data_IF_844608100960
#
_entry.id   IF_844608100960
#
_cell.length_a   1.000
_cell.length_b   1.000
_cell.length_c   1.000
_cell.angle_alpha   90.00
_cell.angle_beta   90.00
_cell.angle_gamma   90.00
#
_symmetry.space_group_name_H-M   'P 1'
#
loop_
_entity.id
_entity.type
_entity.pdbx_description
1 polymer ?
#
# COMPACT_ATOMS: atom_id res chain seq x y z
N UNK A 1 3.59 15.29 6.26
CA UNK A 1 2.93 14.67 5.76
C UNK A 1 2.50 13.28 6.12
N UNK A 2 1.72 13.15 7.30
CA UNK A 2 1.36 12.02 8.01
C UNK A 2 0.93 10.90 6.71
N UNK A 3 0.62 10.73 5.45
CA UNK A 3 -0.10 9.55 4.52
C UNK A 3 1.09 8.58 4.62
N UNK A 4 0.58 7.46 6.05
CA UNK A 4 1.59 6.32 5.93
C UNK A 4 0.43 5.18 5.23
N UNK A 5 1.51 4.49 3.77
CA UNK A 5 0.99 3.46 3.52
C UNK A 5 -0.04 2.52 4.40
N UNK A 6 -0.90 2.06 3.74
CA UNK A 6 -1.46 0.85 3.75
C UNK A 6 -0.58 -0.32 2.96
N UNK A 7 -0.83 -1.06 3.48
CA UNK A 7 0.16 -2.81 3.39
C UNK A 7 -0.34 -4.13 3.22
N UNK A 8 -1.30 -4.32 2.41
CA UNK A 8 -2.07 -5.77 2.41
C UNK A 8 -1.05 -6.89 1.74
N UNK A 9 -0.66 -8.01 3.13
CA UNK A 9 0.25 -8.93 2.66
C UNK A 9 -0.64 -10.00 2.96
N UNK A 10 0.06 -10.96 1.62
CA UNK A 10 -1.04 -12.56 1.25
C UNK A 10 -0.37 -13.52 1.53
N UNK A 11 1.21 -13.45 0.75
CA UNK A 11 2.51 -14.57 0.72
C UNK A 11 3.82 -14.06 0.69
N UNK A 12 3.95 -14.00 2.46
CA UNK A 12 5.14 -13.02 2.26
C UNK A 12 5.48 -14.37 3.77
N UNK A 13 6.89 -14.74 3.27
CA UNK A 13 7.83 -15.44 4.55
C UNK A 13 7.73 -14.52 5.47
N UNK A 14 7.66 -15.29 6.95
CA UNK A 14 7.23 -14.44 8.09
C UNK A 14 6.53 -13.48 8.26
N UNK A 15 5.75 -12.95 7.85
CA UNK A 15 4.29 -12.13 7.47
C UNK A 15 3.11 -13.03 7.97
N UNK A 16 2.56 -12.64 8.67
CA UNK A 16 1.00 -13.37 8.98
C UNK A 16 0.18 -12.51 7.66
N UNK A 17 -0.64 -13.27 6.82
CA UNK A 17 -1.56 -12.44 5.92
C UNK A 17 -2.30 -11.59 6.16
N UNK A 18 -2.67 -10.26 5.71
CA UNK A 18 -3.59 -9.07 6.90
C UNK A 18 -3.28 -8.16 6.43
N UNK A 19 -3.73 -6.62 6.96
CA UNK A 19 -3.48 -5.39 6.59
C UNK A 19 -2.81 -4.76 6.87
N UNK A 20 -1.90 -3.97 7.27
CA UNK A 20 -0.77 -3.42 7.92
C UNK A 20 -0.78 -1.83 7.17
N UNK A 21 -0.17 -0.61 8.48
CA UNK A 21 0.15 0.23 8.55
C UNK A 21 1.72 0.24 8.06
N UNK A 22 2.36 0.74 7.41
CA UNK A 22 3.56 1.04 7.09
C UNK A 22 4.23 2.48 7.98
N UNK A 23 4.90 2.33 9.07
CA UNK A 23 5.36 3.49 9.44
C UNK A 23 6.93 3.76 8.95
N UNK A 24 6.85 4.83 8.67
CA UNK A 24 8.43 5.23 8.11
C UNK A 24 9.30 5.81 8.95
N UNK A 25 9.13 6.29 10.17
CA UNK A 25 10.28 6.68 11.03
C UNK A 25 10.32 5.26 11.82
N UNK A 26 9.17 4.49 12.48
CA UNK A 26 10.10 3.38 12.91
C UNK A 26 10.69 2.20 11.91
N UNK A 27 10.30 2.36 10.73
CA UNK A 27 10.72 1.23 9.55
C UNK A 27 9.99 -0.38 10.33
N UNK A 28 8.57 -0.44 10.32
CA UNK A 28 7.87 -1.21 10.93
C UNK A 28 6.19 -1.20 10.25
N UNK A 29 5.79 -2.62 10.42
CA UNK A 29 4.10 -2.99 9.80
C UNK A 29 3.74 -2.91 11.43
N UNK A 30 2.59 -1.86 11.60
CA UNK A 30 2.01 -2.01 12.24
C UNK A 30 0.49 -2.76 11.89
N UNK A 31 0.08 -3.66 12.92
CA UNK A 31 -0.94 -4.73 12.57
C UNK A 31 -2.34 -3.85 12.78
N UNK A 32 -2.97 -3.84 11.65
CA UNK A 32 -4.61 -3.01 11.60
C UNK A 32 -5.48 -3.63 12.02
N UNK A 33 -5.23 -3.87 13.51
CA UNK A 33 -6.26 -4.50 14.18
C UNK A 33 -7.89 -4.51 14.25
N UNK A 34 -7.98 -3.02 13.74
CA UNK A 34 -9.44 -2.35 13.18
C UNK A 34 -9.60 -2.78 12.28
N UNK A 35 -9.34 -3.39 11.34
CA UNK A 35 -10.13 -4.00 10.35
C UNK A 35 -10.23 -5.52 10.83
N UNK A 36 -11.24 -5.91 11.67
CA UNK A 36 -12.03 -6.41 11.94
C UNK A 36 -11.34 -7.84 12.40
N UNK A 37 -11.23 -8.91 13.26
CA UNK A 37 -11.48 -10.43 13.30
C UNK A 37 -12.22 -11.37 12.74
N UNK A 38 -12.30 -11.55 11.41
CA UNK A 38 -13.06 -12.78 10.92
C UNK A 38 -13.02 -13.37 10.05
N UNK A 39 -12.43 -14.31 9.82
CA UNK A 39 -11.99 -15.92 8.83
C UNK A 39 -13.53 -15.92 8.29
N UNK A 40 -14.59 -14.80 8.15
CA UNK A 40 -15.56 -14.89 7.85
C UNK A 40 -16.40 -14.23 6.53
N UNK A 41 -16.03 -13.80 5.00
CA UNK A 41 -16.19 -13.15 4.69
C UNK A 41 -14.98 -11.90 4.44
N UNK A 42 -14.49 -11.77 3.49
CA UNK A 42 -14.60 -12.25 1.63
C UNK A 42 -14.93 -11.18 0.85
N UNK A 43 -14.17 -9.63 2.10
CA UNK A 43 -13.94 -8.67 0.54
C UNK A 43 -12.36 -8.68 0.61
N UNK A 44 -11.74 -9.43 -0.15
CA UNK A 44 -10.29 -9.31 -0.71
C UNK A 44 -9.79 -7.79 -1.06
N UNK A 45 -9.40 -7.33 -0.97
CA UNK A 45 -8.35 -6.18 -1.44
C UNK A 45 -8.71 -6.11 -2.91
N UNK A 46 -8.83 -6.96 -3.39
CA UNK A 46 -8.77 -6.90 -5.32
C UNK A 46 -10.51 -6.75 -5.14
N UNK A 47 -11.11 -6.94 -4.52
CA UNK A 47 -12.42 -6.78 -4.44
C UNK A 47 -13.18 -5.06 -4.50
N UNK A 48 -12.35 -4.31 -4.12
CA UNK A 48 -11.81 -3.11 -3.59
C UNK A 48 -11.33 -2.23 -5.32
N UNK A 49 -10.89 -2.73 -5.64
CA UNK A 49 -10.12 -2.58 -6.53
C UNK A 49 -11.23 -2.39 -8.03
N UNK A 50 -11.04 -1.42 -9.01
CA UNK A 50 -11.99 -1.69 -10.36
C UNK A 50 -11.25 -2.68 -10.70
N UNK A 51 -10.05 -3.05 -11.05
CA UNK A 51 -9.47 -4.14 -11.81
C UNK A 51 -8.89 -5.04 -10.83
N UNK A 52 -9.84 -5.76 -9.97
CA UNK A 52 -8.93 -6.83 -8.89
C UNK A 52 -8.19 -7.57 -9.79
N UNK A 53 -8.28 -8.18 -10.79
CA UNK A 53 -7.12 -8.96 -11.56
C UNK A 53 -5.87 -8.71 -11.66
N UNK A 54 -5.70 -6.96 -11.49
CA UNK A 54 -4.53 -6.88 -11.15
C UNK A 54 -3.85 -7.21 -10.22
N UNK A 55 -4.57 -7.42 -9.05
CA UNK A 55 -4.21 -8.26 -7.89
C UNK A 55 -3.78 -9.43 -7.16
N UNK A 56 -4.28 -9.93 -8.58
CA UNK A 56 -4.11 -11.97 -8.82
C UNK A 56 -2.91 -12.36 -9.18
N UNK A 57 -2.36 -13.02 -7.59
CA UNK A 57 -0.93 -13.40 -7.63
C UNK A 57 0.17 -12.65 -7.13
N UNK A 58 -0.79 -11.23 -6.33
CA UNK A 58 0.50 -10.35 -5.77
C UNK A 58 0.62 -10.61 -4.42
N UNK A 59 2.12 -10.55 -4.05
CA UNK A 59 2.20 -11.08 -2.82
C UNK A 59 2.02 -10.32 -1.93
N UNK A 60 2.13 -8.92 -2.59
CA UNK A 60 2.22 -7.01 -1.71
C UNK A 60 1.10 -6.63 -2.43
N UNK A 61 0.21 -5.79 -1.67
CA UNK A 61 0.09 -5.03 -2.18
C UNK A 61 0.01 -3.33 -1.19
N UNK A 62 0.44 -2.46 -1.85
CA UNK A 62 0.55 -0.99 -1.30
C UNK A 62 -0.15 -0.30 -1.69
N UNK A 63 -1.00 0.65 -0.49
CA UNK A 63 -2.20 1.16 -1.05
C UNK A 63 -1.81 2.81 -0.40
N UNK A 64 -1.21 4.03 -1.11
CA UNK A 64 -1.21 5.08 -0.85
C UNK A 64 -2.65 6.10 -0.80
N UNK A 65 -2.30 6.42 0.64
CA UNK A 65 -3.55 7.02 1.11
C UNK A 65 -3.15 9.24 1.02
N UNK A 66 -3.85 9.39 0.29
CA UNK A 66 -3.82 10.99 0.44
C UNK A 66 -4.41 12.06 1.38
N UNK A 67 -4.30 12.66 2.33
CA UNK A 67 -5.14 13.35 3.37
C UNK A 67 -5.34 14.61 2.61
N UNK A 68 -6.08 14.60 1.38
CA UNK A 68 -6.17 16.51 0.92
C UNK A 68 -6.53 17.15 1.90
N UNK A 69 -7.88 17.11 3.18
CA UNK A 69 -8.29 18.21 3.81
C UNK A 69 -6.99 18.79 4.52
N UNK A 70 -6.09 18.06 4.89
CA UNK A 70 -5.06 18.71 5.56
C UNK A 70 -4.24 19.46 4.63
N UNK A 71 -3.61 19.25 3.23
CA UNK A 71 -3.01 20.23 2.02
C UNK A 71 -4.21 21.25 1.81
N UNK A 72 -5.18 21.12 1.98
CA UNK A 72 -5.89 22.19 1.45
C UNK A 72 -6.30 23.56 2.09
N UNK A 73 -5.28 23.69 3.51
CA UNK A 73 -5.21 25.05 4.33
C UNK A 73 -4.04 25.60 4.03
N UNK A 74 -3.15 24.86 3.11
CA UNK A 74 -1.90 25.22 2.33
C UNK A 74 -2.20 25.80 1.13
N UNK A 75 -3.01 25.11 0.57
CA UNK A 75 -2.36 24.65 -0.82
C UNK A 75 -3.84 25.03 -1.67
N UNK A 76 -4.94 24.85 -1.11
CA UNK A 76 -6.22 25.26 -1.68
C UNK A 76 -6.55 24.27 -2.50
N UNK A 77 -6.88 24.82 -4.00
CA UNK A 77 -7.25 23.38 -4.71
C UNK A 77 -6.15 22.65 -5.27
N UNK A 78 -4.72 23.31 -5.77
CA UNK A 78 -3.51 22.68 -5.69
C UNK A 78 -2.64 21.54 -4.72
N UNK A 79 -3.61 21.55 -3.85
CA UNK A 79 -3.28 20.59 -2.98
C UNK A 79 -3.68 18.95 -3.53
N UNK A 80 -4.99 18.97 -4.35
CA UNK A 80 -5.20 17.85 -4.95
C UNK A 80 -3.78 17.03 -6.06
N UNK A 81 -3.35 18.00 -6.83
CA UNK A 81 -2.29 18.14 -7.98
C UNK A 81 -0.71 17.48 -7.06
N UNK A 82 -0.10 17.91 -5.91
CA UNK A 82 0.80 18.01 -5.27
C UNK A 82 1.05 16.66 -4.43
N UNK A 83 -0.76 16.14 -3.92
CA UNK A 83 -0.53 14.54 -3.13
C UNK A 83 -0.26 13.55 -4.33
N UNK A 84 -1.17 14.28 -5.73
CA UNK A 84 -0.75 12.77 -6.58
C UNK A 84 0.41 12.54 -6.76
N UNK A 85 0.85 13.86 -7.29
CA UNK A 85 2.51 13.76 -7.53
C UNK A 85 3.11 13.69 -6.53
N UNK A 86 3.41 13.43 -5.39
CA UNK A 86 4.11 13.29 -4.19
C UNK A 86 3.92 11.49 -3.49
N UNK A 87 2.54 11.23 -4.22
CA UNK A 87 2.32 9.70 -3.82
C UNK A 87 2.75 8.89 -5.77
N UNK A 88 2.36 9.42 -6.51
CA UNK A 88 3.13 8.95 -8.00
C UNK A 88 4.41 8.76 -7.56
N UNK A 89 5.45 9.64 -7.38
CA UNK A 89 6.67 9.76 -6.72
C UNK A 89 7.01 8.29 -5.80
N UNK A 90 6.41 8.42 -5.04
CA UNK A 90 6.68 7.40 -3.65
C UNK A 90 6.15 6.09 -4.32
N UNK A 91 5.01 5.83 -5.46
CA UNK A 91 4.96 4.25 -5.88
C UNK A 91 5.66 4.55 -6.64
N UNK A 92 6.54 5.23 -7.78
CA UNK A 92 7.70 5.12 -8.56
C UNK A 92 8.84 4.06 -8.18
N UNK A 93 8.91 5.05 -6.71
CA UNK A 93 10.51 4.61 -5.73
C UNK A 93 10.35 3.47 -5.08
N UNK A 94 9.19 2.79 -4.94
CA UNK A 94 8.32 1.34 -4.23
C UNK A 94 8.66 0.28 -5.46
N UNK A 95 8.45 0.67 -7.10
CA UNK A 95 8.45 -0.12 -7.74
C UNK A 95 9.75 -0.23 -8.05
N UNK A 96 11.07 0.81 -7.93
CA UNK A 96 12.40 0.58 -8.41
C UNK A 96 12.89 -0.13 -7.53
N UNK A 97 12.71 -0.48 -6.26
CA UNK A 97 13.14 -0.96 -4.89
C UNK A 97 12.61 -2.20 -5.56
N UNK A 98 11.54 -2.48 -5.57
CA UNK A 98 11.04 -3.92 -6.18
C UNK A 98 11.50 -5.09 -6.93
N UNK A 99 11.69 -4.00 -8.18
CA UNK A 99 12.93 -4.53 -9.41
C UNK A 99 14.21 -4.58 -8.80
N UNK A 100 15.14 -3.89 -8.13
CA UNK A 100 16.49 -3.79 -7.47
C UNK A 100 16.30 -5.32 -6.71
N UNK A 101 15.35 -5.20 -5.81
CA UNK A 101 15.73 -6.80 -4.76
C UNK A 101 15.11 -7.98 -5.79
N UNK A 102 14.80 -8.32 -6.86
CA UNK A 102 14.19 -8.75 -7.66
C UNK A 102 12.95 -8.96 -7.56
N UNK A 103 11.73 -8.61 -6.78
CA UNK A 103 10.79 -9.10 -6.23
C UNK A 103 9.47 -8.69 -7.43
N UNK A 104 9.91 -7.97 -8.29
CA UNK A 104 9.00 -7.89 -9.58
C UNK A 104 8.70 -8.31 -10.49
N UNK A 105 9.64 -9.05 -10.97
CA UNK A 105 9.21 -10.48 -11.43
C UNK A 105 8.96 -11.79 -10.96
N UNK A 106 7.73 -11.92 -11.72
CA UNK A 106 6.73 -13.16 -11.28
C UNK A 106 7.53 -14.69 -11.44
N UNK A 107 8.82 -14.82 -11.56
CA UNK A 107 9.83 -16.10 -11.62
C UNK A 107 10.71 -16.17 -10.58
N UNK A 108 10.14 -17.07 -9.61
CA UNK A 108 10.77 -17.00 -8.02
C UNK A 108 11.60 -17.55 -8.07
N UNK A 109 13.18 -16.78 -8.68
CA UNK A 109 14.40 -17.17 -8.14
C UNK A 109 15.18 -16.32 -6.90
N UNK A 110 14.63 -17.16 -5.91
CA UNK A 110 16.09 -17.11 -4.50
C UNK A 110 16.71 -18.64 -5.12
#
# INVERSE_FOLDING_TARGET
>A
MRSTPAVSCRDVAGITAGLYQFDPFANSLIGCERVTPRRERGVDIADTFVHGDVTVGAAVIMVFVGVFARNRSEYGQRALHYTLIETGHAAQNALLASVAIGSGDGNGTC
#
